data_IF_271376035952
#
_entry.id   IF_271376035952
#
_cell.length_a   1.000
_cell.length_b   1.000
_cell.length_c   1.000
_cell.angle_alpha   90.00
_cell.angle_beta   90.00
_cell.angle_gamma   90.00
#
_symmetry.space_group_name_H-M   'P 1'
#
loop_
_entity.id
_entity.type
_entity.pdbx_description
1 polymer ?
#
# COMPACT_ATOMS: atom_id res chain seq x y z
N UNK A 1 1.60 4.65 -17.88
CA UNK A 1 0.16 4.05 -17.15
C UNK A 1 -0.54 5.70 -17.08
N UNK A 2 -0.02 6.94 -17.77
CA UNK A 2 -0.87 8.33 -17.30
C UNK A 2 -1.82 8.59 -19.29
N UNK A 3 -3.02 8.85 -18.68
CA UNK A 3 -3.77 8.90 -19.32
C UNK A 3 -3.73 10.67 -20.12
N UNK A 4 -3.96 11.32 -21.36
CA UNK A 4 -4.43 12.27 -21.54
C UNK A 4 -5.27 13.10 -20.86
N UNK A 5 -4.56 14.13 -20.30
CA UNK A 5 -5.90 15.24 -19.66
C UNK A 5 -6.18 16.20 -20.62
N UNK A 6 -6.35 15.92 -22.06
CA UNK A 6 -6.63 17.08 -22.85
C UNK A 6 -7.89 16.77 -23.01
N UNK A 7 -8.38 15.42 -23.40
CA UNK A 7 -9.93 15.46 -23.86
C UNK A 7 -11.17 16.08 -21.85
N UNK A 8 -10.24 16.14 -21.00
CA UNK A 8 -10.94 16.47 -19.90
C UNK A 8 -11.06 17.73 -20.17
N UNK A 9 -10.14 18.71 -20.79
CA UNK A 9 -10.08 19.86 -21.13
C UNK A 9 -10.69 20.62 -22.17
N UNK A 10 -10.63 20.19 -22.69
CA UNK A 10 -11.74 20.22 -23.93
C UNK A 10 -13.41 19.65 -23.74
N UNK A 11 -13.55 19.61 -22.69
CA UNK A 11 -14.75 19.06 -22.34
C UNK A 11 -15.58 18.47 -23.19
N UNK A 12 -14.65 17.09 -24.02
CA UNK A 12 -15.10 15.78 -24.33
C UNK A 12 -15.04 14.74 -23.57
N UNK A 13 -14.57 14.45 -22.72
CA UNK A 13 -14.69 14.04 -21.31
C UNK A 13 -14.65 13.81 -19.73
N UNK A 14 -15.90 13.58 -19.32
CA UNK A 14 -16.23 14.03 -17.79
C UNK A 14 -15.28 13.31 -16.79
N UNK A 15 -14.66 12.72 -17.15
CA UNK A 15 -13.58 12.02 -15.89
C UNK A 15 -12.57 11.29 -16.69
N UNK A 16 -11.62 11.07 -16.47
CA UNK A 16 -10.05 9.74 -17.22
C UNK A 16 -9.69 8.53 -16.55
N UNK A 17 -10.44 8.20 -15.34
CA UNK A 17 -10.47 7.25 -14.75
C UNK A 17 -11.41 6.75 -13.66
N UNK A 18 -12.19 5.34 -13.65
CA UNK A 18 -13.38 5.20 -13.21
C UNK A 18 -12.65 4.63 -11.90
N UNK A 19 -11.12 3.89 -12.38
CA UNK A 19 -10.65 3.25 -10.97
C UNK A 19 -9.13 3.08 -11.32
N UNK A 20 -8.25 2.64 -10.26
CA UNK A 20 -7.07 2.48 -10.56
C UNK A 20 -6.17 1.34 -8.88
N UNK A 21 -4.93 0.70 -9.73
CA UNK A 21 -3.95 0.56 -8.61
C UNK A 21 -3.43 1.34 -7.24
N UNK A 22 -3.31 0.86 -6.40
CA UNK A 22 -2.51 2.02 -5.24
C UNK A 22 -1.71 0.91 -5.00
N UNK A 23 -0.61 1.72 -4.47
CA UNK A 23 0.69 1.26 -3.45
C UNK A 23 1.28 2.44 -2.25
N UNK A 24 1.25 1.47 -1.38
CA UNK A 24 2.29 1.76 -0.36
C UNK A 24 2.97 1.64 -0.01
N UNK A 25 4.50 1.86 -0.03
CA UNK A 25 5.76 1.05 0.13
C UNK A 25 6.85 1.93 1.72
N UNK A 26 6.40 2.91 1.67
CA UNK A 26 7.06 3.75 2.87
C UNK A 26 7.59 3.02 4.08
N UNK A 27 6.84 2.18 4.71
CA UNK A 27 7.33 1.55 6.08
C UNK A 27 6.95 -0.11 5.83
N UNK A 28 6.16 -0.59 5.03
CA UNK A 28 5.37 -1.75 4.66
C UNK A 28 4.89 -1.98 3.62
N UNK A 29 5.10 -2.89 2.86
CA UNK A 29 4.51 -2.95 1.66
C UNK A 29 2.84 -3.35 2.16
N UNK A 30 2.05 -2.60 1.08
CA UNK A 30 0.57 -2.63 0.67
C UNK A 30 0.47 -2.43 -0.90
N UNK A 31 -0.40 -2.62 -1.12
CA UNK A 31 -1.13 -2.25 -2.31
C UNK A 31 -2.83 -2.53 -2.28
N UNK A 32 -3.52 -1.94 -3.41
CA UNK A 32 -4.44 -1.94 -3.12
C UNK A 32 -5.49 -1.73 -4.62
N UNK A 33 -6.91 -1.73 -4.67
CA UNK A 33 -7.96 -0.86 -6.05
C UNK A 33 -8.97 -0.18 -5.70
N UNK A 34 -8.45 1.36 -6.00
CA UNK A 34 -9.75 2.09 -5.51
C UNK A 34 -10.35 2.22 -6.89
N UNK A 35 -11.88 2.83 -6.78
CA UNK A 35 -12.89 2.75 -7.32
C UNK A 35 -13.90 4.17 -7.04
N UNK A 36 -14.74 4.73 -7.36
CA UNK A 36 -15.37 5.91 -6.96
C UNK A 36 -15.48 6.15 -5.38
N UNK A 37 -16.71 4.39 -5.12
CA UNK A 37 -17.41 4.08 -4.15
C UNK A 37 -16.60 3.17 -3.17
N UNK A 38 -15.50 2.27 -3.62
CA UNK A 38 -14.73 1.83 -2.68
C UNK A 38 -13.20 1.79 -2.93
N UNK A 39 -12.44 1.53 -1.70
CA UNK A 39 -10.92 1.37 -1.85
C UNK A 39 -11.02 0.48 -0.69
N UNK A 40 -9.90 -0.54 -1.70
CA UNK A 40 -9.51 -1.91 -0.87
C UNK A 40 -8.04 -1.96 -1.15
N UNK A 41 -7.65 -1.91 0.44
CA UNK A 41 -5.80 -2.45 0.89
C UNK A 41 -5.61 -3.41 1.13
N UNK A 42 -4.58 -4.17 0.47
CA UNK A 42 -4.08 -5.58 1.25
C UNK A 42 -2.58 -5.21 1.52
N UNK A 43 -2.24 -5.56 2.73
CA UNK A 43 -0.91 -5.78 3.47
C UNK A 43 -0.48 -6.89 2.68
N UNK A 44 1.40 -6.79 2.30
CA UNK A 44 2.59 -7.94 1.89
C UNK A 44 2.94 -8.61 3.63
N UNK A 45 2.67 -7.43 4.34
CA UNK A 45 3.31 -7.87 6.21
C UNK A 45 2.60 -7.02 6.57
N UNK A 46 3.27 -7.64 7.63
CA UNK A 46 2.18 -7.05 9.04
C UNK A 46 2.74 -5.48 9.81
N UNK A 47 1.81 -5.16 9.43
CA UNK A 47 1.40 -3.24 9.67
C UNK A 47 1.61 -2.98 11.20
N UNK A 48 2.87 -1.93 10.85
CA UNK A 48 3.28 -1.68 12.75
C UNK A 48 1.62 -0.83 13.43
N UNK A 49 0.45 -0.49 12.84
CA UNK A 49 -0.29 0.40 13.40
C UNK A 49 -1.32 -0.72 13.76
N UNK A 50 -1.16 -1.94 13.45
CA UNK A 50 -1.88 -3.08 14.34
C UNK A 50 -3.00 -3.06 13.12
N UNK A 51 -3.08 -2.74 11.74
CA UNK A 51 -4.30 -2.82 11.06
C UNK A 51 -4.22 -4.01 10.55
N UNK A 52 -5.75 -5.05 10.25
CA UNK A 52 -5.39 -6.20 9.62
C UNK A 52 -4.94 -6.17 7.87
N UNK A 53 -4.82 -7.30 7.76
CA UNK A 53 -4.01 -7.93 6.32
C UNK A 53 -5.25 -6.86 5.35
N UNK A 54 -6.50 -7.21 5.53
CA UNK A 54 -7.13 -6.94 4.45
C UNK A 54 -8.52 -5.61 5.01
N UNK A 55 -8.38 -4.66 4.25
CA UNK A 55 -8.97 -3.46 4.82
C UNK A 55 -10.08 -3.14 3.47
N UNK A 56 -11.28 -2.47 3.98
CA UNK A 56 -11.99 -2.50 2.80
C UNK A 56 -13.05 -1.40 3.34
N UNK A 57 -13.18 -0.21 2.71
CA UNK A 57 -13.74 0.88 3.08
C UNK A 57 -14.95 1.63 1.73
N UNK A 58 -15.96 1.71 2.46
CA UNK A 58 -17.06 2.73 1.15
C UNK A 58 -16.64 4.26 1.48
N UNK A 59 -16.37 4.73 0.54
CA UNK A 59 -15.58 6.41 0.41
C UNK A 59 -17.13 7.05 0.32
N UNK A 60 -18.14 6.43 -0.33
CA UNK A 60 -19.28 7.23 -0.32
C UNK A 60 -20.37 7.92 1.40
N UNK A 61 -20.10 6.29 1.88
CA UNK A 61 -20.66 6.81 3.16
C UNK A 61 -19.93 7.07 4.04
N UNK A 62 -18.36 6.67 3.93
CA UNK A 62 -17.63 6.78 5.05
C UNK A 62 -16.12 7.56 4.56
N UNK A 63 -15.99 8.39 4.05
CA UNK A 63 -15.26 8.96 3.22
C UNK A 63 -13.78 9.24 4.26
N UNK A 64 -14.06 8.85 5.81
CA UNK A 64 -12.63 9.09 6.37
C UNK A 64 -12.13 7.78 6.93
N UNK A 65 -13.15 6.65 6.27
CA UNK A 65 -12.44 5.14 6.07
C UNK A 65 -12.10 4.73 7.58
N UNK A 66 -12.85 4.82 8.16
CA UNK A 66 -12.86 4.78 9.68
C UNK A 66 -13.92 3.21 10.20
N UNK A 67 -14.48 2.62 9.09
CA UNK A 67 -15.30 1.36 9.42
C UNK A 67 -14.73 0.60 7.79
N UNK A 68 -13.64 -0.73 8.92
CA UNK A 68 -13.65 -1.81 7.90
C UNK A 68 -14.47 -2.77 7.26
N UNK A 69 -14.79 -2.65 6.55
CA UNK A 69 -15.94 -3.60 5.81
C UNK A 69 -15.84 -5.10 4.99
N UNK A 70 -14.72 -5.28 5.55
CA UNK A 70 -13.77 -6.65 4.28
C UNK A 70 -14.27 -7.66 5.42
N UNK A 71 -15.07 -7.85 6.33
CA UNK A 71 -15.49 -9.31 7.27
C UNK A 71 -16.85 -9.20 6.24
N UNK A 72 -16.99 -7.97 6.47
CA UNK A 72 -18.86 -7.61 6.06
C UNK A 72 -18.95 -8.12 4.62
N UNK A 73 -18.22 -8.05 3.60
CA UNK A 73 -18.51 -7.61 2.24
C UNK A 73 -17.34 -8.16 1.12
N UNK A 74 -17.31 -9.84 1.70
CA UNK A 74 -16.16 -10.77 1.44
C UNK A 74 -16.28 -10.54 -0.06
N UNK A 75 -17.75 -10.52 -0.70
CA UNK A 75 -18.16 -10.59 -2.40
C UNK A 75 -17.09 -9.49 -2.70
N UNK A 76 -17.44 -8.22 -2.46
CA UNK A 76 -16.54 -7.01 -3.37
C UNK A 76 -15.29 -6.87 -2.76
N UNK A 77 -14.59 -7.41 -1.76
CA UNK A 77 -13.17 -7.79 -1.43
C UNK A 77 -12.89 -8.74 -2.33
N UNK A 78 -13.50 -9.62 -2.91
CA UNK A 78 -12.84 -10.47 -4.04
C UNK A 78 -13.22 -10.35 -5.81
N UNK A 79 -14.09 -9.24 -5.46
CA UNK A 79 -14.45 -8.51 -7.08
C UNK A 79 -13.24 -7.59 -7.23
N UNK A 80 -12.92 -7.29 -6.50
CA UNK A 80 -11.73 -5.68 -6.46
C UNK A 80 -10.51 -6.37 -6.50
N UNK A 81 -10.48 -7.45 -5.75
CA UNK A 81 -9.03 -8.41 -5.86
C UNK A 81 -8.74 -8.47 -6.62
N UNK A 82 -9.89 -9.13 -7.69
CA UNK A 82 -9.86 -10.03 -8.91
C UNK A 82 -9.34 -9.04 -10.02
N UNK A 83 -9.89 -7.22 -10.48
CA UNK A 83 -9.61 -6.74 -10.75
C UNK A 83 -8.03 -6.41 -10.61
N UNK A 84 -7.98 -5.83 -9.28
CA UNK A 84 -6.43 -5.71 -8.93
C UNK A 84 -5.70 -6.29 -10.01
N UNK A 85 -5.92 -7.72 -9.56
CA UNK A 85 -4.84 -8.99 -9.80
C UNK A 85 -4.69 -9.26 -11.52
N UNK A 86 -6.16 -9.22 -12.14
CA UNK A 86 -5.72 -8.77 -13.94
C UNK A 86 -5.18 -7.71 -14.62
N UNK A 87 -5.44 -6.56 -13.82
CA UNK A 87 -4.45 -4.81 -13.67
C UNK A 87 -3.10 -5.75 -13.76
N UNK A 88 -2.81 -6.22 -12.73
CA UNK A 88 -1.11 -6.50 -12.60
C UNK A 88 -0.49 -7.29 -13.18
N UNK A 89 -1.37 -8.50 -14.03
CA UNK A 89 -0.96 -9.44 -14.70
C UNK A 89 -0.60 -8.94 -15.71
N UNK A 90 -1.72 -8.03 -16.68
CA UNK A 90 -1.65 -7.29 -17.47
C UNK A 90 -0.80 -6.36 -17.63
N UNK A 91 -0.24 -5.59 -16.41
CA UNK A 91 1.03 -4.72 -16.72
C UNK A 91 2.05 -5.63 -16.55
N UNK A 92 2.74 -6.48 -15.64
CA UNK A 92 3.92 -7.60 -15.80
C UNK A 92 3.79 -8.04 -17.48
N UNK A 93 2.82 -7.96 -18.10
CA UNK A 93 3.08 -9.03 -19.33
C UNK A 93 3.55 -7.67 -20.13
N UNK A 94 2.96 -6.05 -20.52
CA UNK A 94 2.75 -5.22 -21.18
C UNK A 94 4.49 -5.14 -20.96
N UNK A 95 5.77 -4.85 -19.68
CA UNK A 95 6.71 -4.31 -19.31
C UNK A 95 7.88 -5.42 -19.32
N UNK A 96 7.43 -7.13 -19.43
CA UNK A 96 8.16 -7.96 -19.20
C UNK A 96 9.01 -8.15 -18.20
N UNK A 97 8.12 -7.73 -16.48
CA UNK A 97 8.90 -7.16 -15.47
C UNK A 97 7.86 -7.58 -14.37
N UNK A 98 8.15 -8.57 -13.45
CA UNK A 98 7.59 -8.46 -12.11
C UNK A 98 7.12 -7.29 -11.70
N UNK A 99 6.05 -7.19 -10.60
CA UNK A 99 5.60 -6.22 -10.10
C UNK A 99 6.38 -5.95 -8.92
N UNK A 100 7.16 -4.63 -8.68
CA UNK A 100 8.42 -4.40 -8.07
C UNK A 100 7.87 -4.69 -6.07
N UNK A 101 6.57 -4.93 -6.33
CA UNK A 101 6.30 -4.84 -4.74
C UNK A 101 6.75 -6.40 -4.17
N UNK A 102 6.56 -7.31 -5.00
CA UNK A 102 6.33 -8.96 -4.72
C UNK A 102 8.29 -9.06 -4.91
N UNK A 103 8.89 -8.40 -5.21
CA UNK A 103 10.30 -9.23 -5.92
C UNK A 103 11.36 -8.05 -4.68
N UNK A 104 11.08 -7.06 -4.70
CA UNK A 104 11.66 -5.97 -4.20
C UNK A 104 11.59 -6.15 -2.41
N UNK A 105 12.13 -7.32 -1.99
CA UNK A 105 11.92 -8.43 -0.37
C UNK A 105 13.11 -7.39 0.71
N UNK A 106 14.04 -6.72 0.08
CA UNK A 106 14.92 -6.14 1.01
C UNK A 106 15.05 -4.80 0.77
N UNK A 107 13.52 -4.08 1.09
CA UNK A 107 13.29 -2.66 1.37
C UNK A 107 14.08 -1.98 2.63
N UNK A 108 14.51 -0.95 2.40
CA UNK A 108 15.48 -0.78 3.59
C UNK A 108 14.45 0.67 4.02
N UNK A 109 13.55 1.13 3.19
CA UNK A 109 13.16 2.18 3.30
C UNK A 109 13.62 3.17 4.23
N UNK A 110 13.09 3.96 5.79
CA UNK A 110 14.28 4.75 6.08
C UNK A 110 14.55 3.83 7.54
N UNK A 111 14.79 2.92 7.43
CA UNK A 111 14.51 1.60 8.75
C UNK A 111 16.05 1.37 8.29
N UNK A 112 16.71 0.27 8.97
CA UNK A 112 17.95 -0.80 8.73
C UNK A 112 17.32 -1.79 9.16
N UNK A 113 15.96 -2.23 9.55
CA UNK A 113 15.55 -3.33 9.04
C UNK A 113 15.39 -4.48 7.75
N UNK A 114 16.37 -5.44 7.25
CA UNK A 114 16.22 -6.34 6.19
C UNK A 114 15.27 -7.10 6.34
N UNK A 115 13.95 -6.90 5.05
CA UNK A 115 12.81 -7.48 4.80
C UNK A 115 11.62 -7.69 5.40
N UNK A 116 10.60 -8.20 5.22
CA UNK A 116 9.51 -7.97 5.64
C UNK A 116 9.42 -8.50 7.60
N UNK A 117 8.73 -8.17 8.34
CA UNK A 117 8.37 -7.76 9.63
C UNK A 117 7.34 -9.51 9.86
N UNK A 118 7.81 -9.74 10.88
CA UNK A 118 7.09 -11.34 11.08
C UNK A 118 5.71 -10.74 11.77
N UNK A 119 5.73 -9.97 12.86
CA UNK A 119 4.36 -9.30 13.15
C UNK A 119 4.23 -7.92 13.02
N UNK A 120 3.30 -7.33 13.57
CA UNK A 120 3.17 -5.97 13.96
C UNK A 120 3.77 -5.75 15.14
N UNK A 121 3.84 -6.41 16.36
CA UNK A 121 4.90 -5.96 17.16
C UNK A 121 6.20 -5.87 17.05
N UNK A 122 6.44 -6.80 16.44
CA UNK A 122 8.28 -6.60 15.61
C UNK A 122 8.52 -5.54 15.20
N UNK A 123 7.55 -5.24 14.01
CA UNK A 123 7.27 -3.99 13.30
C UNK A 123 7.01 -2.32 14.31
N UNK A 124 6.41 -2.63 15.42
CA UNK A 124 6.79 -1.40 16.02
C UNK A 124 7.58 -0.86 16.89
N UNK A 125 7.80 -2.25 17.64
CA UNK A 125 9.56 -2.22 18.10
C UNK A 125 10.44 -1.47 17.29
N UNK A 126 10.52 -2.25 16.15
CA UNK A 126 11.98 -2.11 15.30
C UNK A 126 11.82 -0.18 14.92
N UNK A 127 10.43 0.08 14.51
CA UNK A 127 10.49 1.12 13.89
C UNK A 127 10.09 2.69 14.70
N UNK A 128 9.73 2.33 16.18
CA UNK A 128 9.55 2.93 17.13
C UNK A 128 9.12 4.64 16.71
N UNK A 129 7.89 4.24 16.16
CA UNK A 129 6.94 5.53 15.53
C UNK A 129 7.08 6.51 16.45
N UNK A 130 7.31 7.59 16.71
CA UNK A 130 6.41 8.40 17.71
C UNK A 130 7.07 8.32 18.53
N UNK A 131 8.09 8.00 19.34
CA UNK A 131 9.12 8.12 20.33
C UNK A 131 10.15 9.01 20.41
N UNK A 132 9.83 10.00 21.37
CA UNK A 132 11.18 11.02 21.30
C UNK A 132 12.63 10.46 21.41
N UNK A 133 12.91 9.53 21.64
CA UNK A 133 14.06 8.09 21.43
C UNK A 133 14.64 8.07 19.87
N UNK A 134 13.58 8.02 18.95
CA UNK A 134 13.97 7.07 17.79
C UNK A 134 15.22 7.92 17.26
N UNK A 135 14.86 9.35 17.21
CA UNK A 135 16.21 9.73 16.26
C UNK A 135 17.28 9.53 16.96
N UNK A 136 17.61 9.49 18.15
CA UNK A 136 19.06 9.74 18.77
C UNK A 136 19.24 8.01 19.06
N UNK A 137 18.49 7.22 18.77
CA UNK A 137 19.06 5.75 18.62
C UNK A 137 19.32 5.22 16.81
N UNK A 138 18.77 6.00 16.17
CA UNK A 138 19.28 5.53 15.14
C UNK A 138 20.68 5.96 14.43
N UNK A 139 20.98 7.61 15.17
CA UNK A 139 22.28 7.88 14.85
C UNK A 139 23.32 7.38 15.63
N UNK A 140 23.16 6.84 16.94
CA UNK A 140 23.64 5.72 17.83
C UNK A 140 24.32 4.39 17.23
N UNK A 141 23.44 4.01 15.77
CA UNK A 141 23.57 2.91 15.57
C UNK A 141 24.65 3.46 14.43
N UNK A 142 24.63 4.12 13.32
CA UNK A 142 25.01 4.14 12.50
C UNK A 142 26.69 4.37 12.93
N UNK A 143 26.72 4.80 13.59
CA UNK A 143 28.41 5.39 14.42
C UNK A 143 29.58 4.20 14.69
N UNK A 144 28.50 2.89 15.41
CA UNK A 144 29.53 1.45 15.51
C UNK A 144 29.53 0.96 14.08
N UNK A 145 28.78 0.92 13.09
CA UNK A 145 29.98 0.42 12.31
C UNK A 145 30.81 1.33 11.04
N UNK A 146 31.53 1.83 11.52
CA UNK A 146 32.97 2.71 11.08
C UNK A 146 33.98 3.05 12.09
N UNK A 147 34.30 1.45 12.57
CA UNK A 147 35.26 1.26 13.32
C UNK A 147 35.54 -0.09 13.23
#
# INVERSE_FOLDING_TARGET
DGQSLLPLVDGKQASNYSDFYITECTWMRKHGWRTPEWKLMIALEPDFHFKPEVELYNLVNDPLELKNLAKKEPGIVAGLTARMNAWIAKREKETDTTNPMFTNLQWHGSTSHDGPFESSQQAYETLHIGSAGSASKLQAGSKKKKR
#
